data_IF_397839416693
#
_entry.id   IF_397839416693
#
_cell.length_a   1.000
_cell.length_b   1.000
_cell.length_c   1.000
_cell.angle_alpha   90.00
_cell.angle_beta   90.00
_cell.angle_gamma   90.00
#
_symmetry.space_group_name_H-M   'P 1'
#
loop_
_entity.id
_entity.type
_entity.pdbx_description
1 polymer ?
#
# COMPACT_ATOMS: atom_id res chain seq x y z
N UNK A 1 -14.32 16.75 -15.03
CA UNK A 1 -12.53 16.82 -15.23
C UNK A 1 -11.90 16.75 -14.37
N UNK A 2 -10.71 16.80 -13.32
CA UNK A 2 -9.67 16.62 -12.34
C UNK A 2 -9.42 17.97 -12.79
N UNK A 3 -8.82 18.95 -12.32
CA UNK A 3 -7.75 20.20 -12.15
C UNK A 3 -6.28 19.72 -13.08
N UNK A 4 -6.11 18.53 -12.05
CA UNK A 4 -4.85 17.66 -12.36
C UNK A 4 -5.25 16.88 -14.13
N UNK A 5 -6.22 16.17 -14.32
CA UNK A 5 -6.51 15.18 -15.47
C UNK A 5 -6.75 16.38 -16.88
N UNK A 6 -7.00 17.31 -16.48
CA UNK A 6 -7.25 18.75 -17.58
C UNK A 6 -5.58 19.25 -17.97
N UNK A 7 -4.97 19.27 -16.78
CA UNK A 7 -3.26 19.73 -17.24
C UNK A 7 -2.70 18.89 -17.61
N UNK A 8 -2.56 17.44 -17.25
CA UNK A 8 -1.59 16.52 -17.73
C UNK A 8 -2.50 16.09 -19.44
N UNK A 9 -3.73 16.45 -19.72
CA UNK A 9 -4.10 16.38 -21.27
C UNK A 9 -3.74 17.37 -21.78
N UNK A 10 -3.77 18.33 -21.33
CA UNK A 10 -3.10 19.92 -21.88
C UNK A 10 -2.10 19.47 -22.52
N UNK A 11 -0.58 19.02 -21.21
CA UNK A 11 0.69 18.63 -21.80
C UNK A 11 0.98 17.56 -22.76
N UNK A 12 -0.08 16.56 -22.71
CA UNK A 12 0.40 15.44 -23.56
C UNK A 12 -0.19 15.32 -24.89
N UNK A 13 -1.30 16.54 -25.05
CA UNK A 13 -1.95 16.58 -26.50
C UNK A 13 -1.31 17.40 -27.38
N UNK A 14 -0.48 16.55 -28.08
CA UNK A 14 0.69 17.09 -29.17
C UNK A 14 -0.10 17.62 -30.54
N UNK A 15 -1.60 17.60 -29.96
CA UNK A 15 -2.26 18.10 -31.84
C UNK A 15 -2.18 19.67 -31.77
N UNK A 16 -2.37 20.53 -32.94
CA UNK A 16 -3.03 21.58 -32.65
C UNK A 16 -4.33 21.65 -32.80
N UNK A 17 -4.77 21.64 -32.04
CA UNK A 17 -6.62 21.91 -31.03
C UNK A 17 -7.13 23.67 -31.18
N UNK A 18 -7.39 23.96 -32.39
CA UNK A 18 -8.20 25.76 -32.39
C UNK A 18 -8.81 26.16 -31.44
N UNK A 19 -9.62 25.12 -30.90
CA UNK A 19 -10.78 25.32 -29.50
C UNK A 19 -9.89 25.11 -27.98
N UNK A 20 -8.65 25.19 -28.19
CA UNK A 20 -7.88 24.63 -26.53
C UNK A 20 -7.79 26.02 -25.91
N UNK A 21 -7.95 25.71 -24.73
CA UNK A 21 -8.36 27.09 -23.75
C UNK A 21 -7.01 27.08 -23.12
N UNK A 22 -5.98 28.45 -22.74
CA UNK A 22 -5.30 28.60 -22.98
C UNK A 22 -5.13 28.25 -20.88
N UNK A 23 -4.06 27.70 -20.50
CA UNK A 23 -3.67 27.46 -19.37
C UNK A 23 -3.44 28.28 -18.55
N UNK A 24 -4.22 29.03 -17.37
CA UNK A 24 -3.72 30.26 -16.29
C UNK A 24 -2.04 30.17 -15.40
N UNK A 25 -2.20 30.88 -15.06
CA UNK A 25 -0.45 31.11 -14.37
C UNK A 25 -0.36 30.34 -13.54
N UNK A 26 -1.67 29.59 -12.58
CA UNK A 26 -1.49 28.65 -11.51
C UNK A 26 -1.07 27.38 -12.45
N UNK A 27 -2.03 27.16 -13.18
CA UNK A 27 -1.95 25.59 -14.25
C UNK A 27 -0.45 25.48 -14.99
N UNK A 28 -0.21 26.64 -15.22
CA UNK A 28 1.31 26.54 -16.07
C UNK A 28 2.50 26.46 -14.88
N UNK A 29 2.65 26.87 -13.99
CA UNK A 29 3.55 26.54 -12.81
C UNK A 29 3.42 24.68 -12.43
N UNK A 30 1.97 24.63 -12.62
CA UNK A 30 1.66 22.75 -12.21
C UNK A 30 2.08 22.19 -13.67
N UNK A 31 2.17 22.44 -14.78
CA UNK A 31 2.30 21.90 -15.46
C UNK A 31 3.59 22.15 -15.95
N UNK A 32 4.22 22.92 -15.23
CA UNK A 32 5.97 23.10 -15.33
C UNK A 32 6.66 21.87 -14.40
N UNK A 33 6.00 22.27 -13.10
CA UNK A 33 6.40 21.07 -11.82
C UNK A 33 6.13 19.98 -12.49
N UNK A 34 5.21 19.58 -13.54
CA UNK A 34 4.71 17.90 -14.13
C UNK A 34 5.83 17.63 -14.96
N UNK A 35 6.18 18.33 -15.91
CA UNK A 35 7.73 18.35 -17.18
C UNK A 35 8.34 18.21 -16.36
N UNK A 36 9.30 18.93 -15.33
CA UNK A 36 10.02 18.58 -14.49
C UNK A 36 10.53 17.40 -13.77
N UNK A 37 8.96 16.97 -13.23
CA UNK A 37 8.83 15.49 -12.50
C UNK A 37 9.15 14.51 -13.84
N UNK A 38 8.24 14.29 -14.81
CA UNK A 38 8.56 12.99 -15.90
C UNK A 38 9.89 13.65 -16.34
N UNK A 39 10.22 14.96 -16.51
CA UNK A 39 12.23 14.62 -17.10
C UNK A 39 13.16 13.87 -16.41
N UNK A 40 12.94 14.23 -14.72
CA UNK A 40 13.81 14.13 -13.85
C UNK A 40 13.40 12.08 -13.79
N UNK A 41 12.58 11.69 -14.03
CA UNK A 41 11.82 10.62 -14.46
C UNK A 41 12.96 10.16 -15.57
N UNK A 42 12.46 10.35 -16.60
CA UNK A 42 13.45 10.10 -17.98
C UNK A 42 14.85 10.23 -17.40
N UNK A 43 15.27 11.07 -16.89
CA UNK A 43 16.64 11.08 -16.52
C UNK A 43 17.25 10.35 -15.40
N UNK A 44 16.70 9.58 -14.52
CA UNK A 44 17.04 8.67 -13.45
C UNK A 44 17.48 9.46 -12.29
N UNK A 45 17.04 10.92 -12.32
CA UNK A 45 17.92 11.57 -11.14
C UNK A 45 16.97 11.51 -9.92
N UNK A 46 16.31 10.22 -9.51
CA UNK A 46 15.86 9.89 -8.00
C UNK A 46 16.58 9.27 -7.44
N UNK A 47 16.99 9.49 -6.04
CA UNK A 47 17.45 8.33 -4.77
C UNK A 47 16.35 7.92 -4.13
N UNK A 48 16.28 6.92 -4.63
CA UNK A 48 14.71 5.93 -4.17
C UNK A 48 15.98 5.40 -2.80
N UNK A 49 15.63 6.01 -1.45
CA UNK A 49 16.46 5.25 -0.56
C UNK A 49 15.46 4.14 -0.10
N UNK A 50 15.88 2.79 -0.32
CA UNK A 50 15.34 1.84 -0.38
C UNK A 50 16.30 0.81 1.12
N UNK A 51 15.48 1.46 2.66
CA UNK A 51 15.95 0.88 3.67
C UNK A 51 16.47 -0.57 3.64
N UNK A 52 17.76 -0.79 3.89
CA UNK A 52 18.41 -1.94 3.37
C UNK A 52 17.75 -3.85 4.24
N UNK A 53 17.28 -4.41 4.66
CA UNK A 53 16.90 -5.29 5.24
C UNK A 53 16.41 -6.48 4.13
N UNK A 54 16.88 -6.91 3.33
CA UNK A 54 16.87 -8.34 2.50
C UNK A 54 18.03 -8.79 1.88
N UNK A 55 18.83 -8.85 2.79
CA UNK A 55 20.21 -9.88 2.91
C UNK A 55 19.62 -11.11 3.17
N UNK A 56 19.57 -12.37 2.28
CA UNK A 56 19.76 -14.05 2.65
C UNK A 56 18.12 -14.30 2.27
N UNK A 57 17.58 -13.89 0.75
CA UNK A 57 16.44 -14.19 -0.15
C UNK A 57 17.32 -14.84 -1.20
N UNK A 58 18.01 -16.37 -1.22
CA UNK A 58 18.63 -17.00 -2.41
C UNK A 58 17.45 -17.23 -3.29
N UNK A 59 17.02 -17.12 -4.45
CA UNK A 59 16.30 -16.82 -5.51
C UNK A 59 14.70 -16.16 -5.28
N UNK A 60 14.84 -15.38 -5.90
CA UNK A 60 13.17 -14.08 -6.00
C UNK A 60 12.39 -14.91 -6.48
N UNK A 61 11.51 -14.91 -6.21
CA UNK A 61 10.02 -15.88 -6.66
C UNK A 61 9.09 -14.40 -6.75
N UNK A 62 8.94 -13.63 -8.08
CA UNK A 62 8.05 -12.63 -8.15
C UNK A 62 6.93 -13.91 -8.60
N UNK A 63 5.47 -14.02 -8.07
CA UNK A 63 4.60 -14.40 -8.50
C UNK A 63 3.15 -13.34 -9.02
N UNK A 64 3.48 -13.13 -10.34
CA UNK A 64 2.61 -12.31 -10.64
C UNK A 64 1.44 -12.68 -11.26
N UNK A 65 0.45 -11.78 -11.44
CA UNK A 65 -0.67 -11.80 -11.73
C UNK A 65 -0.90 -11.34 -13.86
N UNK A 66 -1.91 -12.63 -14.27
CA UNK A 66 -1.38 -12.39 -15.57
C UNK A 66 -2.19 -10.92 -16.79
N UNK A 67 -2.02 -10.15 -15.79
CA UNK A 67 -1.96 -8.77 -16.38
C UNK A 67 -1.38 -8.08 -17.80
N UNK A 68 -1.70 -7.68 -18.93
CA UNK A 68 -1.11 -7.73 -19.95
C UNK A 68 0.13 -6.71 -19.86
N UNK A 69 0.44 -6.01 -18.48
CA UNK A 69 2.10 -5.38 -17.97
C UNK A 69 2.58 -6.31 -17.74
N UNK A 70 2.67 -7.15 -17.33
CA UNK A 70 3.51 -8.19 -16.87
C UNK A 70 3.35 -9.30 -17.66
N UNK A 71 3.17 -9.24 -18.83
CA UNK A 71 4.09 -10.30 -19.89
C UNK A 71 4.85 -9.39 -20.72
N UNK A 72 5.14 -7.96 -20.81
CA UNK A 72 5.93 -7.37 -21.21
C UNK A 72 6.88 -7.78 -20.51
N UNK A 73 7.91 -8.60 -21.42
CA UNK A 73 9.13 -9.12 -20.89
C UNK A 73 10.21 -7.97 -21.34
N UNK A 74 10.27 -7.17 -21.99
CA UNK A 74 11.13 -6.16 -22.79
C UNK A 74 10.82 -5.16 -21.76
N UNK A 75 9.79 -4.60 -21.01
CA UNK A 75 9.85 -3.41 -19.87
C UNK A 75 9.83 -3.86 -19.03
N UNK A 76 10.16 -5.48 -18.55
CA UNK A 76 10.73 -6.23 -17.34
C UNK A 76 12.05 -6.14 -17.28
N UNK A 77 12.50 -6.46 -17.88
CA UNK A 77 14.10 -6.53 -18.25
C UNK A 77 14.61 -5.33 -18.30
N UNK A 78 13.90 -4.23 -18.94
CA UNK A 78 14.74 -2.27 -18.86
C UNK A 78 14.68 -1.96 -17.31
N UNK A 79 14.13 -2.59 -16.86
CA UNK A 79 14.22 -2.27 -15.08
C UNK A 79 14.80 -3.04 -13.76
N UNK A 80 15.00 -4.17 -14.70
CA UNK A 80 15.66 -5.29 -14.06
C UNK A 80 17.23 -5.26 -13.99
N UNK A 81 17.91 -4.73 -12.34
CA UNK A 81 19.23 -5.13 -12.32
C UNK A 81 20.20 -5.84 -13.44
N UNK A 82 21.13 -5.61 -13.86
CA UNK A 82 21.90 -6.41 -14.47
C UNK A 82 22.69 -7.34 -13.81
N UNK A 83 22.77 -7.36 -12.31
CA UNK A 83 23.37 -8.10 -11.35
C UNK A 83 22.34 -9.56 -11.02
N UNK A 84 20.89 -9.17 -11.20
CA UNK A 84 20.04 -10.22 -10.89
C UNK A 84 19.48 -10.98 -12.15
N UNK A 85 18.97 -12.10 -11.90
CA UNK A 85 18.53 -12.50 -13.10
C UNK A 85 17.38 -13.18 -12.19
N UNK A 86 16.07 -12.41 -12.84
CA UNK A 86 14.88 -13.15 -12.13
C UNK A 86 14.11 -13.94 -13.44
N UNK A 87 13.55 -14.57 -12.71
CA UNK A 87 12.46 -16.14 -13.32
C UNK A 87 11.20 -15.50 -13.23
N UNK A 88 11.00 -15.01 -14.31
CA UNK A 88 9.30 -14.95 -14.57
C UNK A 88 8.18 -16.24 -14.26
N UNK A 89 7.69 -16.19 -13.75
CA UNK A 89 6.43 -17.33 -13.88
C UNK A 89 4.71 -16.88 -13.60
N UNK A 90 4.20 -17.56 -14.62
CA UNK A 90 2.94 -17.32 -14.56
C UNK A 90 1.81 -18.01 -13.78
N UNK A 91 0.94 -17.16 -13.03
CA UNK A 91 -0.01 -17.96 -12.60
C UNK A 91 -1.20 -18.12 -13.67
N UNK A 92 -1.52 -19.24 -13.74
CA UNK A 92 -2.61 -19.62 -14.99
C UNK A 92 -3.92 -19.28 -14.53
N UNK A 93 -4.95 -18.94 -15.54
CA UNK A 93 -5.81 -18.02 -15.12
C UNK A 93 -6.74 -18.54 -14.67
N UNK A 94 -7.64 -17.92 -13.48
CA UNK A 94 -8.32 -18.55 -12.58
C UNK A 94 -7.55 -19.32 -11.54
N UNK A 95 -6.71 -19.50 -11.37
CA UNK A 95 -5.72 -19.74 -9.68
C UNK A 95 -5.43 -18.97 -9.10
N UNK A 96 -5.47 -17.95 -9.65
CA UNK A 96 -4.67 -16.87 -8.27
C UNK A 96 -5.11 -16.97 -7.30
N UNK A 97 -6.45 -17.34 -7.24
CA UNK A 97 -7.50 -17.78 -5.40
C UNK A 97 -6.65 -18.71 -4.83
N UNK A 98 -5.72 -19.70 -5.09
CA UNK A 98 -5.15 -21.07 -5.00
C UNK A 98 -4.37 -20.78 -4.90
N UNK A 99 -2.98 -20.00 -5.28
CA UNK A 99 -1.57 -19.99 -5.84
C UNK A 99 -1.39 -18.98 -5.01
N UNK A 100 -1.94 -17.60 -5.41
CA UNK A 100 -1.21 -16.71 -5.33
C UNK A 100 -1.57 -16.19 -3.61
N UNK A 101 -0.29 -16.03 -2.44
CA UNK A 101 -0.42 -15.74 -1.29
C UNK A 101 -0.81 -14.21 -0.93
N UNK A 102 -1.05 -13.87 -1.84
CA UNK A 102 -1.47 -12.36 -1.54
C UNK A 102 -3.03 -12.81 -1.51
N UNK A 103 -3.64 -13.18 -2.77
CA UNK A 103 -5.23 -13.71 -2.51
C UNK A 103 -5.57 -14.69 -1.87
N UNK A 104 -4.87 -15.82 -1.40
CA UNK A 104 -4.52 -16.92 -0.62
C UNK A 104 -5.22 -16.23 0.89
N UNK A 105 -3.83 -15.73 1.34
CA UNK A 105 -4.10 -14.69 2.75
C UNK A 105 -4.22 -13.56 3.51
N UNK A 106 -2.98 -13.13 2.77
CA UNK A 106 -2.48 -11.65 2.93
C UNK A 106 -3.64 -10.66 2.45
N UNK A 107 -4.51 -10.54 1.93
CA UNK A 107 -5.56 -9.67 1.08
C UNK A 107 -7.12 -9.84 2.41
N UNK A 108 -6.99 -11.16 2.70
CA UNK A 108 -8.26 -11.85 3.32
C UNK A 108 -8.02 -10.90 4.62
N UNK A 109 -6.87 -11.04 4.93
CA UNK A 109 -6.59 -10.33 6.35
C UNK A 109 -6.62 -8.47 6.60
N UNK A 110 -5.89 -8.29 5.38
CA UNK A 110 -5.60 -6.77 5.06
C UNK A 110 -7.35 -6.29 4.87
N UNK A 111 -8.37 -6.91 4.14
CA UNK A 111 -9.81 -6.38 4.10
C UNK A 111 -10.21 -6.30 5.17
N UNK A 112 -9.87 -7.72 6.07
CA UNK A 112 -10.58 -7.41 7.93
C UNK A 112 -9.72 -6.44 8.32
N UNK A 113 -8.79 -5.86 8.57
CA UNK A 113 -8.17 -4.66 9.21
C UNK A 113 -9.05 -3.75 8.75
N UNK A 114 -9.06 -3.42 7.42
CA UNK A 114 -9.91 -2.26 7.31
C UNK A 114 -11.26 -1.83 7.17
N UNK A 115 -11.59 -3.25 7.13
CA UNK A 115 -13.46 -3.05 7.82
C UNK A 115 -13.50 -2.99 9.31
N UNK A 116 -12.88 -3.50 9.74
CA UNK A 116 -12.82 -3.44 11.35
C UNK A 116 -13.03 -1.84 11.39
N UNK A 117 -11.92 -0.99 11.19
CA UNK A 117 -11.53 0.36 10.93
C UNK A 117 -12.63 0.92 10.57
N UNK A 118 -12.98 0.87 9.83
CA UNK A 118 -14.31 1.84 8.88
C UNK A 118 -15.57 1.44 9.27
N UNK A 119 -15.60 0.31 10.14
CA UNK A 119 -16.86 0.06 11.10
C UNK A 119 -16.90 0.59 12.01
N UNK A 120 -16.15 0.63 12.66
CA UNK A 120 -15.62 1.37 14.04
C UNK A 120 -15.88 3.31 13.79
N UNK A 121 -15.62 3.95 13.12
CA UNK A 121 -15.90 4.87 12.60
C UNK A 121 -17.31 5.46 12.15
N UNK A 122 -18.12 4.31 11.61
CA UNK A 122 -19.16 4.62 10.88
C UNK A 122 -19.83 5.00 12.15
N UNK A 123 -19.52 3.88 13.35
CA UNK A 123 -20.19 3.91 14.92
C UNK A 123 -19.92 5.12 15.52
N UNK A 124 -18.67 5.61 15.17
CA UNK A 124 -18.50 6.73 16.72
C UNK A 124 -17.77 7.71 16.11
N UNK A 125 -17.92 8.38 14.58
CA UNK A 125 -17.51 9.25 13.84
C UNK A 125 -17.98 9.44 12.13
N UNK A 126 -19.59 10.04 12.69
CA UNK A 126 -20.06 10.21 11.53
C UNK A 126 -20.03 11.61 10.49
N UNK A 127 -19.10 12.10 11.19
CA UNK A 127 -18.71 12.87 10.16
C UNK A 127 -17.03 12.61 9.04
N UNK A 128 -16.41 11.68 10.14
CA UNK A 128 -15.59 10.96 8.91
C UNK A 128 -15.75 10.60 7.69
N UNK A 129 -15.29 11.40 5.98
CA UNK A 129 -16.10 10.84 5.15
C UNK A 129 -14.31 10.08 4.28
N UNK A 130 -14.70 8.71 4.63
CA UNK A 130 -13.97 7.36 4.09
C UNK A 130 -14.26 7.75 2.32
N UNK A 131 -14.82 8.32 1.79
CA UNK A 131 -15.40 8.25 0.62
C UNK A 131 -15.06 9.45 -0.28
N UNK A 132 -13.58 10.00 -0.01
CA UNK A 132 -12.59 10.81 -0.38
C UNK A 132 -11.24 9.69 -1.44
N UNK A 133 -10.82 10.04 -1.70
CA UNK A 133 -9.60 9.01 -2.31
C UNK A 133 -8.24 9.10 -1.48
N UNK A 134 -8.01 10.67 -0.89
CA UNK A 134 -6.89 10.37 -0.16
C UNK A 134 -7.11 10.49 1.40
N UNK A 135 -8.22 10.16 1.96
CA UNK A 135 -8.21 9.76 2.94
C UNK A 135 -8.76 8.05 2.90
N UNK A 136 -9.23 7.81 1.67
CA UNK A 136 -8.79 6.38 1.63
C UNK A 136 -7.95 5.85 1.47
N UNK A 137 -6.75 6.50 1.08
CA UNK A 137 -5.10 6.02 0.46
C UNK A 137 -4.61 6.30 1.73
N UNK A 138 -4.52 7.31 3.11
CA UNK A 138 -3.97 7.34 4.25
C UNK A 138 -4.95 5.89 4.85
N UNK A 139 -5.92 5.57 4.68
CA UNK A 139 -6.46 4.38 5.67
C UNK A 139 -5.27 3.36 5.06
N UNK A 140 -5.50 2.86 4.02
CA UNK A 140 -5.01 2.03 3.19
C UNK A 140 -3.39 1.93 3.90
N UNK A 141 -3.01 2.98 3.38
CA UNK A 141 -1.20 3.01 3.79
C UNK A 141 -1.28 2.51 4.98
N UNK A 142 -1.71 3.36 6.05
CA UNK A 142 -1.42 3.21 7.29
C UNK A 142 -2.20 1.50 7.41
N UNK A 143 -2.85 0.90 7.52
CA UNK A 143 -3.22 -0.61 7.84
C UNK A 143 -1.91 -1.59 6.60
N UNK A 144 -1.47 -1.03 5.53
CA UNK A 144 -0.60 -1.28 4.89
C UNK A 144 0.91 -1.10 5.65
N UNK A 145 0.91 -0.60 6.09
CA UNK A 145 2.27 -0.03 6.94
C UNK A 145 2.24 -0.91 8.45
N UNK A 146 1.34 -1.29 8.96
CA UNK A 146 1.11 -2.32 10.45
C UNK A 146 1.05 -3.37 10.07
N UNK A 147 1.35 -4.07 8.74
CA UNK A 147 1.13 -5.34 8.08
C UNK A 147 2.31 -5.56 7.74
N UNK A 148 3.25 -4.70 7.29
CA UNK A 148 4.66 -4.84 7.06
C UNK A 148 5.39 -4.66 8.49
N UNK A 149 4.85 -4.98 9.58
CA UNK A 149 5.57 -5.18 10.96
C UNK A 149 6.12 -6.76 11.14
N UNK A 150 7.05 -7.05 11.63
CA UNK A 150 7.84 -7.98 11.77
C UNK A 150 7.18 -9.05 12.41
N UNK A 151 6.22 -8.18 13.84
CA UNK A 151 5.61 -9.21 14.15
C UNK A 151 4.70 -10.23 13.12
N UNK A 152 4.05 -9.66 12.32
CA UNK A 152 3.21 -10.48 11.27
C UNK A 152 4.03 -11.51 10.33
N UNK A 153 5.29 -11.45 10.77
CA UNK A 153 6.54 -12.31 9.55
C UNK A 153 5.67 -13.89 9.31
N UNK A 154 5.76 -14.30 10.84
CA UNK A 154 4.92 -15.75 10.56
C UNK A 154 3.33 -15.89 10.12
N UNK A 155 2.84 -14.89 9.99
CA UNK A 155 1.74 -14.86 9.72
C UNK A 155 1.56 -14.96 7.67
N UNK A 156 2.77 -13.95 7.30
CA UNK A 156 2.69 -13.66 5.69
C UNK A 156 3.24 -15.05 5.35
N UNK A 157 4.60 -15.63 6.25
CA UNK A 157 4.91 -17.05 5.83
C UNK A 157 3.58 -17.88 6.04
N UNK A 158 2.96 -18.02 6.76
CA UNK A 158 1.66 -18.86 6.39
C UNK A 158 1.04 -19.05 5.29
N UNK A 159 0.59 -17.89 4.71
CA UNK A 159 0.10 -17.28 3.13
C UNK A 159 0.98 -18.21 1.93
N UNK A 160 2.30 -17.78 2.25
CA UNK A 160 2.87 -18.81 1.33
C UNK A 160 2.59 -20.14 1.19
N UNK A 161 2.87 -20.64 2.70
CA UNK A 161 2.52 -22.36 3.23
C UNK A 161 1.01 -22.70 2.80
N UNK A 162 0.26 -21.75 2.92
CA UNK A 162 -1.62 -22.16 2.50
C UNK A 162 -1.63 -21.89 1.11
N UNK A 163 -0.96 -21.41 0.21
CA UNK A 163 -0.90 -21.28 -1.52
C UNK A 163 0.16 -22.02 -1.99
N UNK A 164 0.62 -23.01 -1.11
CA UNK A 164 1.07 -24.64 -1.77
C UNK A 164 2.51 -24.39 -1.90
N UNK A 165 3.51 -23.54 -1.53
CA UNK A 165 4.71 -23.07 -1.61
C UNK A 165 5.55 -24.03 -0.64
N UNK A 166 6.43 -24.53 -1.05
CA UNK A 166 7.83 -25.39 -0.28
C UNK A 166 8.57 -24.24 0.88
N UNK A 167 7.99 -24.00 1.94
CA UNK A 167 8.08 -23.01 2.70
C UNK A 167 8.09 -23.46 4.22
N UNK A 168 8.94 -23.22 5.35
CA UNK A 168 8.86 -23.62 6.76
C UNK A 168 7.39 -23.60 7.59
N UNK A 169 6.84 -24.19 7.67
CA UNK A 169 5.26 -23.93 8.07
C UNK A 169 5.78 -23.38 9.64
N UNK A 170 5.32 -22.05 10.08
CA UNK A 170 5.01 -21.73 11.00
C UNK A 170 4.18 -22.60 12.08
N UNK A 171 4.62 -22.73 13.56
CA UNK A 171 4.38 -23.38 14.79
C UNK A 171 3.34 -22.85 15.23
N UNK A 172 3.04 -21.74 15.26
CA UNK A 172 1.73 -20.90 15.58
C UNK A 172 2.09 -19.10 15.28
N UNK A 173 1.16 -18.29 15.10
CA UNK A 173 0.92 -16.78 14.86
C UNK A 173 -0.23 -16.49 15.27
N UNK A 174 -0.17 -15.10 15.40
CA UNK A 174 -1.20 -14.43 15.63
C UNK A 174 -1.71 -13.59 14.13
N UNK A 175 -2.97 -13.22 13.94
CA UNK A 175 -3.55 -12.46 13.05
C UNK A 175 -3.06 -11.21 13.00
N UNK A 176 -3.32 -10.55 11.99
CA UNK A 176 -3.47 -8.79 12.20
C UNK A 176 -4.18 -8.53 12.85
N UNK A 177 -5.33 -8.76 12.67
CA UNK A 177 -6.59 -8.73 13.42
C UNK A 177 -6.71 -8.30 15.12
N UNK A 178 -5.44 -9.87 15.15
CA UNK A 178 -5.84 -10.10 16.67
C UNK A 178 -4.74 -9.56 17.35
N UNK A 179 -3.40 -8.87 16.58
CA UNK A 179 -2.49 -8.42 17.32
C UNK A 179 -2.96 -6.58 17.38
N UNK A 180 -3.72 -6.09 16.17
CA UNK A 180 -3.69 -4.47 16.50
C UNK A 180 -5.22 -4.40 16.75
N UNK A 181 -6.46 -5.39 17.51
CA UNK A 181 -7.45 -5.44 18.08
C UNK A 181 -7.49 -6.30 19.13
N UNK A 182 -6.75 -6.18 20.01
CA UNK A 182 -6.70 -7.43 20.99
C UNK A 182 -7.58 -7.71 22.09
N UNK A 183 -7.84 -8.30 22.82
CA UNK A 183 -8.66 -8.38 24.38
C UNK A 183 -8.26 -7.20 25.20
N UNK A 184 -9.24 -5.93 25.93
CA UNK A 184 -8.49 -4.84 26.55
C UNK A 184 -7.69 -3.90 25.45
N UNK A 185 -8.01 -3.82 23.95
CA UNK A 185 -7.64 -2.82 23.39
C UNK A 185 -8.97 -1.56 23.69
N UNK A 186 -9.53 -1.35 24.54
CA UNK A 186 -10.79 -0.18 24.97
C UNK A 186 -9.90 0.04 26.40
N UNK A 187 -8.98 1.41 26.34
CA UNK A 187 -8.17 1.67 27.47
C UNK A 187 -8.39 3.04 27.40
N UNK A 188 -7.07 3.79 27.67
CA UNK A 188 -6.64 5.37 27.44
C UNK A 188 -6.13 5.46 26.04
N UNK A 189 -6.13 6.24 25.29
CA UNK A 189 -5.37 6.61 24.46
C UNK A 189 -4.11 7.23 24.68
N UNK A 190 -2.69 6.75 24.17
CA UNK A 190 -1.54 6.63 24.67
C UNK A 190 -1.07 8.41 24.32
N UNK A 191 -1.74 9.20 23.78
CA UNK A 191 -1.66 10.13 23.61
C UNK A 191 -1.64 11.62 24.69
N UNK A 192 -0.95 12.39 24.81
CA UNK A 192 -0.92 13.08 25.94
C UNK A 192 -1.96 14.25 25.99
N UNK A 193 -3.21 14.26 26.96
CA UNK A 193 -4.33 14.91 27.16
C UNK A 193 -5.41 14.39 26.09
N UNK A 194 -5.27 13.29 25.78
CA UNK A 194 -6.63 12.64 25.16
C UNK A 194 -7.10 12.14 26.00
N UNK A 195 -8.61 11.83 26.10
CA UNK A 195 -9.38 11.54 27.34
C UNK A 195 -10.39 10.22 26.42
N UNK A 196 -10.08 9.99 24.64
CA UNK A 196 -10.83 9.29 24.11
C UNK A 196 -10.32 7.81 24.19
N UNK A 197 -11.79 6.68 24.56
CA UNK A 197 -11.09 5.09 24.35
C UNK A 197 -10.38 4.57 23.45
N UNK A 198 -9.09 3.85 23.54
CA UNK A 198 -8.37 3.50 22.28
C UNK A 198 -8.97 2.57 21.84
N UNK A 199 -8.58 1.91 20.52
CA UNK A 199 -9.85 1.15 19.56
C UNK A 199 -8.27 0.05 19.32
N UNK A 200 -7.40 0.66 18.83
CA UNK A 200 -6.07 -0.19 18.43
C UNK A 200 -4.89 -0.01 18.79
N UNK A 201 -4.46 -0.76 19.15
CA UNK A 201 -2.60 -1.49 19.14
C UNK A 201 -1.80 -0.90 18.14
N UNK A 202 -0.39 -0.18 18.14
CA UNK A 202 0.14 -0.03 16.69
C UNK A 202 1.45 -1.21 16.99
N UNK A 203 1.66 -1.95 15.63
CA UNK A 203 2.73 -3.08 16.13
C UNK A 203 3.96 -2.74 16.45
N UNK A 204 4.05 -1.36 16.14
CA UNK A 204 5.51 -0.83 15.85
C UNK A 204 6.15 -0.31 17.48
N UNK A 205 5.00 0.47 17.61
CA UNK A 205 5.17 1.26 19.06
C UNK A 205 4.84 0.88 20.04
N UNK A 206 3.85 0.00 20.10
CA UNK A 206 2.78 -0.82 21.44
C UNK A 206 1.61 -0.19 21.88
N UNK A 207 1.90 1.08 21.79
CA UNK A 207 0.70 1.25 21.92
C UNK A 207 -0.60 2.07 21.48
N UNK A 208 -1.40 2.32 22.86
CA UNK A 208 -2.86 2.15 22.00
C UNK A 208 -3.59 3.56 22.07
N UNK A 209 -3.82 3.71 20.96
CA UNK A 209 -5.02 4.88 20.19
C UNK A 209 -6.01 4.96 19.79
N UNK A 210 -6.77 6.01 19.78
CA UNK A 210 -7.94 6.47 19.57
C UNK A 210 -8.14 6.68 18.04
N UNK A 211 -9.43 6.81 17.52
CA UNK A 211 -9.42 6.46 16.35
C UNK A 211 -8.79 7.71 15.52
N UNK A 212 -9.16 9.19 16.26
CA UNK A 212 -8.32 10.14 15.82
C UNK A 212 -7.17 9.88 15.54
N UNK A 213 -6.45 9.88 16.88
CA UNK A 213 -4.66 10.07 16.87
C UNK A 213 -4.21 8.58 16.25
N UNK A 214 -4.92 7.40 15.68
CA UNK A 214 -4.46 6.85 14.38
C UNK A 214 -4.61 7.02 13.20
N UNK A 215 -5.88 6.72 12.85
CA UNK A 215 -6.73 7.54 11.55
C UNK A 215 -6.46 9.12 10.79
N UNK A 216 -7.31 9.66 11.59
CA UNK A 216 -7.35 11.12 11.26
C UNK A 216 -5.85 11.89 11.08
N UNK A 217 -5.21 11.73 12.48
CA UNK A 217 -4.24 12.18 12.46
C UNK A 217 -2.90 11.77 11.78
N UNK A 218 -3.51 10.53 11.05
CA UNK A 218 -2.44 8.93 10.30
C UNK A 218 -1.03 9.27 11.07
N UNK A 219 -1.61 8.50 12.46
CA UNK A 219 -0.25 7.94 13.47
C UNK A 219 1.22 7.26 12.69
N UNK A 220 1.93 8.19 12.92
CA UNK A 220 3.32 7.66 12.57
C UNK A 220 3.67 7.38 13.98
N UNK A 221 5.22 6.57 13.74
CA UNK A 221 6.13 5.59 15.17
C UNK A 221 7.42 6.65 14.99
#
# INVERSE_FOLDING_TARGET
MSKFRRILTYILDLGVNPKRQPLDEEDLKLAAYLIDLGESIDKGDFDIEMEQHLSNFEDDLQDLNSWNSWKDTAAIDSVTPSSHKLKLLTIPAGCTGRIQPCAVGIFGSFKKVVKTLTNYAQLTNSNYKFQTRDETLKLLSLVWRQLCSPKLEKWARYAWVAAGYDVPRPASFETPAQLLFPRGVAGDCTMHGCSSTSFVKCLYCEKLFCFEHFVIDHHNC
#
